data_IF_304196946048
#
_entry.id   IF_304196946048
#
_cell.length_a   1.000
_cell.length_b   1.000
_cell.length_c   1.000
_cell.angle_alpha   90.00
_cell.angle_beta   90.00
_cell.angle_gamma   90.00
#
_symmetry.space_group_name_H-M   'P 1'
#
loop_
_entity.id
_entity.type
_entity.pdbx_description
1 polymer ?
#
# COMPACT_ATOMS: atom_id res chain seq x y z
N UNK A 1 18.75 43.25 -17.76
CA UNK A 1 18.23 42.21 -17.95
C UNK A 1 18.89 40.55 -17.26
N UNK A 2 18.96 40.63 -15.58
CA UNK A 2 17.36 41.17 -15.13
C UNK A 2 16.56 40.33 -14.70
N UNK A 3 16.91 39.12 -14.10
CA UNK A 3 16.16 38.27 -12.76
C UNK A 3 14.73 38.04 -13.19
N UNK A 4 14.79 36.32 -13.56
CA UNK A 4 13.75 35.41 -13.52
C UNK A 4 14.23 34.25 -12.86
N UNK A 5 14.55 33.95 -11.43
CA UNK A 5 14.22 33.55 -10.36
C UNK A 5 13.37 33.77 -9.18
N UNK A 6 12.17 33.21 -10.47
CA UNK A 6 10.88 33.32 -9.52
C UNK A 6 10.88 32.85 -8.21
N UNK A 7 10.10 33.44 -6.82
CA UNK A 7 10.79 32.98 -5.40
C UNK A 7 9.70 31.86 -4.93
N UNK A 8 10.50 30.81 -4.46
CA UNK A 8 10.06 29.62 -3.75
C UNK A 8 9.52 30.15 -2.75
N UNK A 9 8.20 30.11 -2.20
CA UNK A 9 7.75 30.87 -1.72
C UNK A 9 7.39 30.12 -0.12
N UNK A 10 7.18 30.48 0.87
CA UNK A 10 6.99 29.80 2.62
C UNK A 10 6.17 28.66 1.96
N UNK A 11 5.20 28.85 1.10
CA UNK A 11 4.09 28.00 1.18
C UNK A 11 4.42 27.12 0.32
N UNK A 12 4.81 27.07 -0.99
CA UNK A 12 5.82 26.22 -1.46
C UNK A 12 6.47 24.81 -0.61
N UNK A 13 7.32 25.83 0.01
CA UNK A 13 8.26 25.27 1.11
C UNK A 13 7.33 23.93 2.57
N UNK A 14 6.12 24.43 2.48
CA UNK A 14 5.44 24.33 3.96
C UNK A 14 4.62 23.05 2.72
N UNK A 15 4.25 22.88 1.65
CA UNK A 15 3.54 22.34 1.15
C UNK A 15 4.90 20.52 0.63
N UNK A 16 6.67 21.38 0.12
CA UNK A 16 7.28 20.23 -0.45
C UNK A 16 7.50 19.50 1.26
N UNK A 17 7.51 20.05 2.43
CA UNK A 17 7.60 19.56 3.94
C UNK A 17 6.48 18.54 3.88
N UNK A 18 5.37 19.03 3.79
CA UNK A 18 4.59 17.95 4.03
C UNK A 18 4.14 17.09 3.12
N UNK A 19 4.63 16.89 1.77
CA UNK A 19 4.93 15.81 0.90
C UNK A 19 5.74 14.60 1.20
N UNK A 20 7.04 15.66 1.99
CA UNK A 20 8.28 14.48 2.15
C UNK A 20 8.17 14.01 3.75
N UNK A 21 7.61 14.69 4.39
CA UNK A 21 6.67 14.50 5.98
C UNK A 21 6.04 13.03 5.52
N UNK A 22 4.89 13.00 4.31
CA UNK A 22 3.96 12.01 4.09
C UNK A 22 4.84 10.84 3.48
N UNK A 23 5.61 10.64 2.53
CA UNK A 23 6.62 10.11 1.95
C UNK A 23 7.22 8.92 2.53
N UNK A 24 8.46 9.89 3.69
CA UNK A 24 9.04 9.11 5.01
C UNK A 24 8.17 8.69 5.94
N UNK A 25 7.24 9.52 6.55
CA UNK A 25 6.09 8.36 7.08
C UNK A 25 5.73 7.10 6.52
N UNK A 26 5.30 7.05 5.31
CA UNK A 26 5.09 6.02 4.44
C UNK A 26 6.28 4.69 4.67
N UNK A 27 7.52 4.89 3.98
CA UNK A 27 8.58 4.61 4.05
C UNK A 27 8.88 3.99 5.21
N UNK A 28 8.76 4.84 6.63
CA UNK A 28 9.25 3.66 7.78
C UNK A 28 8.28 2.92 8.19
N UNK A 29 6.91 3.60 7.93
CA UNK A 29 5.75 2.65 8.28
C UNK A 29 5.72 1.04 7.42
N UNK A 30 6.76 1.02 6.14
CA UNK A 30 6.77 -0.40 5.35
C UNK A 30 7.70 -1.17 6.58
N UNK A 31 9.06 0.00 6.61
CA UNK A 31 10.34 -0.99 7.35
C UNK A 31 10.31 -1.62 9.21
N UNK A 32 9.40 -0.42 9.45
CA UNK A 32 8.66 -0.78 10.88
C UNK A 32 7.68 -2.62 10.39
N UNK A 33 6.79 -2.05 9.99
CA UNK A 33 5.67 -3.42 9.51
C UNK A 33 6.61 -4.99 9.18
N UNK A 34 7.56 -4.58 8.44
CA UNK A 34 8.47 -5.46 7.32
C UNK A 34 9.52 -6.51 9.03
N UNK A 35 9.84 -5.44 9.97
CA UNK A 35 10.05 -5.74 11.42
C UNK A 35 9.74 -7.06 11.84
N UNK A 36 8.37 -6.73 11.54
CA UNK A 36 7.59 -7.98 12.70
C UNK A 36 7.86 -9.45 12.38
N UNK A 37 7.67 -9.95 13.57
CA UNK A 37 7.87 -11.53 13.01
C UNK A 37 6.24 -12.40 12.15
N UNK A 38 5.43 -11.59 12.34
CA UNK A 38 4.03 -11.84 11.44
C UNK A 38 4.34 -10.79 10.37
N UNK A 39 5.29 -10.09 9.77
CA UNK A 39 5.14 -9.28 8.42
C UNK A 39 5.17 -10.43 7.40
N UNK A 40 4.16 -10.16 6.20
CA UNK A 40 3.49 -10.80 4.94
C UNK A 40 4.48 -10.20 4.14
N UNK A 41 5.69 -10.80 3.77
CA UNK A 41 6.85 -10.29 2.29
C UNK A 41 6.55 -11.61 1.49
N UNK A 42 6.24 -11.18 0.33
CA UNK A 42 6.10 -12.30 -0.88
C UNK A 42 7.13 -11.85 -2.03
N UNK A 43 8.54 -12.47 -2.60
CA UNK A 43 8.90 -12.44 -3.32
C UNK A 43 8.17 -12.13 -4.71
N UNK A 44 9.01 -11.24 -5.67
CA UNK A 44 8.22 -11.44 -6.63
C UNK A 44 8.81 -11.01 -7.85
N UNK A 45 9.14 -12.62 -8.77
CA UNK A 45 9.89 -12.62 -9.29
C UNK A 45 10.55 -12.21 -11.31
N UNK A 46 9.48 -11.56 -11.60
CA UNK A 46 8.59 -11.32 -12.81
C UNK A 46 10.14 -11.52 -14.13
N UNK A 47 10.75 -10.15 -13.86
CA UNK A 47 11.98 -10.35 -14.42
C UNK A 47 12.43 -11.33 -14.63
N UNK A 48 13.25 -12.46 -13.59
CA UNK A 48 13.47 -13.78 -13.73
C UNK A 48 13.24 -14.72 -14.24
N UNK A 49 12.25 -14.34 -13.89
CA UNK A 49 10.62 -15.26 -14.44
C UNK A 49 10.60 -15.23 -16.22
N UNK A 50 10.90 -14.08 -16.40
CA UNK A 50 10.91 -13.53 -18.05
C UNK A 50 11.76 -13.98 -18.84
N UNK A 51 12.70 -14.09 -17.93
CA UNK A 51 14.60 -14.60 -18.63
C UNK A 51 14.53 -16.23 -18.67
N UNK A 52 13.77 -16.73 -17.75
CA UNK A 52 14.01 -18.09 -17.53
C UNK A 52 12.56 -18.59 -18.53
N UNK A 53 11.50 -17.54 -19.07
CA UNK A 53 10.84 -18.11 -20.30
C UNK A 53 11.56 -18.13 -21.34
N UNK A 54 12.73 -16.97 -20.77
CA UNK A 54 13.02 -16.57 -22.65
C UNK A 54 14.61 -17.01 -22.66
N UNK A 55 14.79 -18.46 -22.07
CA UNK A 55 15.72 -19.09 -22.03
C UNK A 55 15.63 -20.31 -23.18
N UNK A 56 14.77 -20.71 -23.48
CA UNK A 56 14.02 -21.89 -24.05
C UNK A 56 13.40 -21.51 -25.58
N UNK A 57 13.60 -20.30 -25.91
CA UNK A 57 13.02 -19.86 -27.17
C UNK A 57 14.26 -19.89 -28.12
N UNK A 58 13.40 -19.67 -29.36
CA UNK A 58 13.97 -19.52 -30.67
C UNK A 58 14.50 -18.31 -30.54
N UNK A 59 15.50 -17.32 -31.44
CA UNK A 59 16.43 -16.21 -31.18
C UNK A 59 15.19 -14.89 -31.31
N UNK A 60 14.42 -15.42 -32.53
CA UNK A 60 13.56 -14.28 -33.23
C UNK A 60 11.75 -14.29 -32.01
N UNK A 61 12.23 -15.45 -31.15
CA UNK A 61 11.06 -14.89 -29.77
C UNK A 61 11.62 -14.36 -28.65
N UNK A 62 12.97 -15.08 -28.29
CA UNK A 62 13.54 -14.89 -27.25
C UNK A 62 13.87 -13.30 -27.16
N UNK A 63 14.37 -12.34 -28.38
CA UNK A 63 14.70 -10.97 -28.34
C UNK A 63 13.16 -10.29 -28.40
N UNK A 64 11.79 -10.80 -28.57
CA UNK A 64 10.41 -10.05 -28.45
C UNK A 64 10.34 -10.40 -26.58
N UNK A 65 10.66 -11.43 -26.28
CA UNK A 65 10.43 -11.23 -24.96
C UNK A 65 11.16 -10.67 -24.07
N UNK A 66 12.76 -10.71 -24.23
CA UNK A 66 13.95 -9.60 -23.56
C UNK A 66 13.35 -8.14 -23.49
N UNK A 67 12.79 -8.08 -25.02
CA UNK A 67 12.03 -6.27 -25.20
C UNK A 67 11.47 -5.94 -24.26
N UNK A 68 10.46 -6.78 -24.07
CA UNK A 68 8.94 -7.40 -23.04
C UNK A 68 9.87 -6.56 -22.11
N UNK A 69 11.11 -7.75 -21.25
CA UNK A 69 11.01 -7.66 -19.67
C UNK A 69 12.71 -6.79 -19.70
N UNK A 70 12.29 -6.09 -20.47
CA UNK A 70 13.42 -4.74 -20.12
C UNK A 70 12.62 -3.57 -18.89
N UNK A 71 11.47 -3.79 -18.67
CA UNK A 71 10.65 -2.87 -17.98
C UNK A 71 10.44 -3.35 -17.04
N UNK A 72 10.41 -4.49 -16.70
CA UNK A 72 10.03 -5.78 -15.12
C UNK A 72 11.44 -5.48 -14.51
N UNK A 73 11.00 -5.92 -13.19
CA UNK A 73 11.81 -5.98 -12.19
C UNK A 73 11.52 -6.73 -10.94
N UNK A 74 12.40 -7.84 -10.49
CA UNK A 74 12.36 -8.46 -9.13
C UNK A 74 11.95 -7.28 -8.12
N UNK A 75 11.07 -7.66 -7.33
CA UNK A 75 10.29 -6.78 -6.19
C UNK A 75 10.07 -7.78 -4.99
N UNK A 76 9.19 -7.08 -3.88
CA UNK A 76 8.98 -7.44 -2.88
C UNK A 76 7.64 -7.07 -2.83
N UNK A 77 6.50 -7.61 -2.56
CA UNK A 77 4.95 -7.64 -2.13
C UNK A 77 5.06 -7.75 -0.30
N UNK A 78 4.90 -6.71 -0.22
CA UNK A 78 4.65 -6.29 1.39
C UNK A 78 3.04 -5.91 1.87
N UNK A 79 3.05 -6.81 3.07
CA UNK A 79 1.63 -6.87 3.34
C UNK A 79 0.93 -7.51 2.95
N UNK A 80 -0.77 -7.43 3.68
CA UNK A 80 -1.93 -9.17 3.02
C UNK A 80 -1.38 -9.17 1.91
N UNK A 81 -1.81 -10.59 1.14
CA UNK A 81 -1.57 -10.49 -0.30
C UNK A 81 -2.56 -10.59 -1.48
N UNK A 82 -4.06 -10.14 -0.53
CA UNK A 82 -5.11 -9.70 -1.44
C UNK A 82 -5.82 -8.82 -0.92
N UNK A 83 -5.58 -7.30 -1.52
CA UNK A 83 -6.92 -6.09 -1.74
C UNK A 83 -7.54 -7.14 -2.82
N UNK A 84 -8.76 -8.07 -2.79
CA UNK A 84 -9.55 -8.63 -3.37
C UNK A 84 -10.35 -7.22 -4.18
N UNK A 85 -10.92 -8.18 -5.77
CA UNK A 85 -11.03 -6.83 -6.72
C UNK A 85 -12.17 -6.18 -6.08
N UNK A 86 -12.42 -4.73 -5.79
CA UNK A 86 -13.78 -4.32 -5.96
C UNK A 86 -15.17 -4.70 -6.63
N UNK A 87 -15.96 -5.64 -5.98
CA UNK A 87 -17.12 -5.32 -6.55
C UNK A 87 -17.99 -6.46 -5.88
N UNK A 88 -18.95 -5.82 -4.62
CA UNK A 88 -20.58 -6.54 -3.84
C UNK A 88 -20.54 -6.01 -2.92
N UNK A 89 -21.65 -4.77 -3.21
CA UNK A 89 -21.94 -4.11 -2.05
C UNK A 89 -23.47 -4.76 -1.44
N UNK A 90 -23.22 -5.92 -0.59
CA UNK A 90 -24.02 -6.95 0.18
C UNK A 90 -24.75 -5.75 0.85
N UNK A 91 -26.05 -6.11 0.90
CA UNK A 91 -27.56 -5.64 1.39
C UNK A 91 -27.30 -4.84 2.81
N UNK A 92 -28.25 -3.90 3.14
CA UNK A 92 -28.08 -3.24 3.97
C UNK A 92 -29.32 -3.44 5.05
N UNK A 93 -29.16 -3.81 6.61
CA UNK A 93 -29.77 -4.14 7.33
C UNK A 93 -29.74 -3.86 8.97
N UNK A 94 -30.55 -2.24 9.21
CA UNK A 94 -30.43 -1.81 10.75
C UNK A 94 -29.38 -1.31 11.72
N UNK A 95 -28.22 -2.17 11.38
CA UNK A 95 -27.05 -2.22 12.14
C UNK A 95 -25.40 -1.80 11.38
N UNK A 96 -24.45 -1.66 12.08
CA UNK A 96 -23.17 -1.78 11.00
C UNK A 96 -22.65 -3.29 10.73
N UNK A 97 -22.56 -2.78 9.18
CA UNK A 97 -22.29 -4.20 8.62
C UNK A 97 -20.77 -4.61 8.91
N UNK A 98 -20.48 -5.67 8.80
CA UNK A 98 -19.39 -6.61 9.24
C UNK A 98 -18.59 -6.02 8.03
N UNK A 99 -17.22 -5.08 8.49
CA UNK A 99 -16.28 -4.58 7.95
C UNK A 99 -14.74 -4.68 8.61
N UNK A 100 -13.35 -5.18 7.84
CA UNK A 100 -12.25 -4.53 7.36
C UNK A 100 -12.21 -3.47 8.31
N UNK A 101 -11.67 -3.23 9.75
CA UNK A 101 -10.90 -2.08 10.57
C UNK A 101 -9.09 -2.79 9.72
N UNK A 102 -8.60 -1.00 9.51
CA UNK A 102 -7.07 -0.83 9.29
C UNK A 102 -6.63 -1.78 10.49
N UNK A 103 -5.67 -2.70 10.20
CA UNK A 103 -4.18 -2.54 10.87
C UNK A 103 -3.09 -1.08 10.93
N UNK A 104 -2.77 -0.73 11.85
CA UNK A 104 -2.24 0.28 12.44
C UNK A 104 -1.18 0.16 13.39
N UNK A 105 -0.01 1.36 13.10
CA UNK A 105 0.75 1.20 14.43
C UNK A 105 0.21 2.20 15.31
N UNK A 106 -0.05 1.96 16.92
CA UNK A 106 0.07 2.83 17.63
C UNK A 106 0.34 2.94 19.09
N UNK A 107 0.71 4.13 19.63
CA UNK A 107 1.59 3.73 20.97
C UNK A 107 0.73 3.32 21.82
N UNK A 108 0.97 2.27 22.64
CA UNK A 108 0.24 1.91 23.32
C UNK A 108 0.99 2.19 25.16
N UNK A 109 -0.51 2.75 25.60
CA UNK A 109 0.41 2.53 27.48
C UNK A 109 0.80 1.74 28.07
N UNK A 110 2.00 1.59 28.81
CA UNK A 110 1.94 0.12 29.58
C UNK A 110 2.73 0.48 30.56
N UNK A 111 3.36 -0.31 31.43
CA UNK A 111 3.98 -0.23 32.82
C UNK A 111 3.25 0.40 34.26
N UNK A 112 3.74 0.68 35.23
CA UNK A 112 3.57 0.95 36.35
C UNK A 112 2.55 2.84 36.08
N UNK A 113 1.59 2.81 36.04
CA UNK A 113 0.67 3.68 36.09
C UNK A 113 0.36 4.10 34.56
N UNK A 114 0.48 3.43 33.97
CA UNK A 114 0.51 3.17 32.43
C UNK A 114 1.21 4.64 32.02
N UNK A 115 2.11 5.03 32.30
CA UNK A 115 3.09 6.06 31.97
C UNK A 115 4.05 6.10 31.29
N UNK A 116 4.61 4.38 31.00
CA UNK A 116 5.82 4.27 29.80
C UNK A 116 4.77 4.01 28.37
N UNK A 117 5.03 4.34 27.23
CA UNK A 117 4.49 4.25 25.66
C UNK A 117 5.40 2.96 24.78
N UNK A 118 4.92 1.70 24.53
CA UNK A 118 5.46 1.22 23.47
C UNK A 118 4.70 1.24 22.48
N UNK A 119 5.69 1.40 21.02
CA UNK A 119 5.11 1.27 19.87
C UNK A 119 4.92 -0.46 19.52
N UNK A 120 3.10 -0.87 18.70
CA UNK A 120 2.71 -2.00 18.43
C UNK A 120 1.59 -1.91 17.36
N UNK A 121 2.09 -2.76 16.36
CA UNK A 121 0.84 -2.90 15.52
C UNK A 121 -0.11 -3.81 15.80
N UNK A 122 -1.26 -2.89 15.45
CA UNK A 122 -2.55 -3.10 15.94
C UNK A 122 -2.91 -4.25 14.15
N UNK A 123 -3.51 -5.59 14.35
CA UNK A 123 -3.07 -6.36 13.26
C UNK A 123 -4.55 -5.42 12.62
N UNK A 124 -4.88 -5.58 11.04
CA UNK A 124 -6.33 -5.73 10.88
C UNK A 124 -7.34 -6.91 11.02
N UNK A 125 -8.75 -6.62 11.48
CA UNK A 125 -9.42 -7.46 12.06
C UNK A 125 -10.99 -7.32 11.52
N UNK A 126 -11.63 -8.38 11.18
CA UNK A 126 -12.86 -8.38 10.71
C UNK A 126 -13.88 -7.74 12.35
N UNK A 127 -14.60 -6.76 11.89
CA UNK A 127 -15.53 -6.44 13.21
C UNK A 127 -16.89 -6.93 12.60
N UNK A 128 -18.16 -6.83 13.50
CA UNK A 128 -18.93 -7.82 13.23
C UNK A 128 -19.29 -9.00 12.62
N UNK A 129 -18.24 -9.82 12.72
CA UNK A 129 -18.28 -10.92 12.03
C UNK A 129 -19.34 -12.14 12.21
N UNK A 130 -19.92 -11.94 13.91
CA UNK A 130 -20.95 -12.54 14.01
C UNK A 130 -22.36 -12.65 13.76
N UNK A 131 -22.06 -11.42 12.30
CA UNK A 131 -23.15 -11.23 11.51
C UNK A 131 -23.05 -11.93 10.11
N UNK A 132 -22.13 -12.24 9.89
CA UNK A 132 -21.92 -12.36 8.79
C UNK A 132 -22.50 -13.68 7.86
N UNK A 133 -23.66 -13.66 7.21
CA UNK A 133 -24.31 -14.30 6.03
C UNK A 133 -24.16 -14.26 5.23
N UNK A 134 -22.74 -14.89 4.80
CA UNK A 134 -22.23 -14.62 3.13
C UNK A 134 -20.80 -14.64 2.74
N UNK A 135 -20.66 -13.81 1.97
CA UNK A 135 -18.93 -13.86 1.47
C UNK A 135 -18.50 -12.77 2.82
N UNK A 136 -17.39 -12.77 2.66
CA UNK A 136 -16.50 -11.61 3.16
C UNK A 136 -16.13 -10.57 3.11
N UNK A 137 -16.70 -9.82 4.03
CA UNK A 137 -16.88 -7.97 3.08
C UNK A 137 -15.22 -7.61 2.68
N UNK A 138 -15.40 -6.91 1.56
CA UNK A 138 -14.11 -6.38 0.98
C UNK A 138 -13.37 -5.80 1.62
N UNK A 139 -12.41 -5.85 2.30
CA UNK A 139 -10.98 -4.73 3.09
C UNK A 139 -11.18 -3.74 1.87
N UNK A 140 -12.05 -2.46 2.43
CA UNK A 140 -11.99 -1.27 1.54
C UNK A 140 -10.53 -0.91 1.02
N UNK A 141 -10.11 -0.20 -0.11
CA UNK A 141 -9.06 -0.38 -1.03
C UNK A 141 -8.60 1.46 -0.70
N UNK A 142 -7.11 1.35 -0.41
CA UNK A 142 -6.41 2.32 0.04
C UNK A 142 -4.95 2.76 -1.26
N UNK A 143 -5.54 3.87 -1.71
CA UNK A 143 -4.68 4.27 -3.29
C UNK A 143 -3.84 5.17 -1.81
N UNK A 144 -2.74 5.01 -1.63
CA UNK A 144 -1.75 6.18 -0.66
C UNK A 144 -1.54 7.45 -1.67
N UNK A 145 -1.78 9.00 -1.28
CA UNK A 145 -1.37 9.91 -1.68
C UNK A 145 -2.03 9.89 -3.26
N UNK A 146 -3.30 9.85 -4.21
CA UNK A 146 -3.71 9.91 -4.93
C UNK A 146 -4.70 10.87 -5.48
N UNK A 147 -5.04 11.81 -4.87
CA UNK A 147 -6.44 12.80 -5.45
C UNK A 147 -6.16 13.71 -6.18
N UNK A 148 -5.63 12.91 -7.26
CA UNK A 148 -5.57 13.89 -8.54
C UNK A 148 -6.65 13.58 -9.22
N UNK A 149 -7.73 14.87 -8.89
CA UNK A 149 -9.08 14.96 -9.70
C UNK A 149 -8.49 15.36 -10.84
N UNK A 150 -8.90 13.78 -11.99
CA UNK A 150 -9.41 13.75 -13.36
C UNK A 150 -10.34 13.98 -13.92
N UNK A 151 -10.58 15.89 -13.77
CA UNK A 151 -11.71 16.37 -14.55
C UNK A 151 -11.95 15.57 -15.91
N UNK A 152 -13.46 15.11 -15.77
CA UNK A 152 -13.71 14.53 -17.34
C UNK A 152 -14.30 16.04 -18.09
N UNK A 153 -13.44 16.37 -19.26
CA UNK A 153 -13.89 17.11 -19.67
C UNK A 153 -14.33 16.72 -21.28
N UNK A 154 -15.51 17.08 -21.35
CA UNK A 154 -15.94 17.09 -22.40
C UNK A 154 -16.15 17.64 -23.77
#
# INVERSE_FOLDING_TARGET
MGEVLGGFTAADESELHSSMHAAVSYVVRLFLYMALKQARVTPHSEYDEALRRAAGLGERKRAKLLQRSASLYNGILVGPESLLPPDLEGAAGGGVAPHWRRGHFRMQPFGIGNQQRKLIFVAPALIHAEQLQGDLPVPKSYRAGAAVAVASTT
#
